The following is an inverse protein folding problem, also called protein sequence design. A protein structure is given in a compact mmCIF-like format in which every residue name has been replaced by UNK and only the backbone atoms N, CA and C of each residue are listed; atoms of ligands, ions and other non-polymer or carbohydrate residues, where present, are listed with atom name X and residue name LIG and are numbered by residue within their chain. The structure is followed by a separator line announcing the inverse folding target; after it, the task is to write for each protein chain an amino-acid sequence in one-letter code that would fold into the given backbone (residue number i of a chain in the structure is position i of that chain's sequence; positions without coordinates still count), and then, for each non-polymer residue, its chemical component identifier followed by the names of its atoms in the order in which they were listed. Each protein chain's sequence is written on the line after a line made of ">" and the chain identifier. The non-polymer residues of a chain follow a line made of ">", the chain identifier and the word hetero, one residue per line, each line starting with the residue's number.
data_IF_409103766134
#
_entry.id   IF_409103766134
#
_cell.length_a   1.000
_cell.length_b   1.000
_cell.length_c   1.000
_cell.angle_alpha   90.00
_cell.angle_beta   90.00
_cell.angle_gamma   90.00
#
_symmetry.space_group_name_H-M   'P 1'
#
loop_
_entity.id
_entity.type
_entity.pdbx_description
1 polymer ?
#
# COMPACT_ATOMS: atom_id res chain seq x y z
N UNK A 1 38.77 24.25 0.07
CA UNK A 1 37.29 23.57 0.79
C UNK A 1 36.96 22.38 0.06
N UNK A 2 37.10 21.08 0.65
CA UNK A 2 36.82 19.74 0.06
C UNK A 2 35.20 19.85 -0.26
N UNK A 3 35.38 19.15 -1.55
CA UNK A 3 34.05 19.38 -2.84
C UNK A 3 33.16 17.80 -1.69
N UNK A 4 32.19 18.21 -0.68
CA UNK A 4 31.52 16.86 -0.77
C UNK A 4 30.31 16.77 -2.51
N UNK A 5 31.07 15.72 -3.17
CA UNK A 5 30.45 14.76 -3.73
C UNK A 5 29.57 13.66 -3.15
N UNK A 6 28.26 14.34 -3.27
CA UNK A 6 27.04 13.66 -2.58
C UNK A 6 27.00 12.31 -3.81
N UNK A 7 27.80 11.43 -3.64
CA UNK A 7 27.52 9.93 -4.23
C UNK A 7 25.98 9.49 -4.13
N UNK A 8 25.24 9.32 -5.04
CA UNK A 8 24.18 9.10 -5.13
C UNK A 8 24.04 7.20 -4.51
N UNK A 9 23.76 7.34 -3.30
CA UNK A 9 24.21 6.50 -2.42
C UNK A 9 22.63 6.04 -1.98
N UNK A 10 21.25 6.50 -2.77
CA UNK A 10 19.98 6.17 -1.90
C UNK A 10 19.45 5.38 -3.03
N UNK A 11 20.27 4.87 -3.85
CA UNK A 11 19.73 3.88 -4.99
C UNK A 11 19.50 2.35 -4.82
N UNK A 12 18.79 1.66 -3.74
CA UNK A 12 18.72 0.65 -3.04
C UNK A 12 17.44 0.43 -1.88
N UNK A 13 17.50 1.59 -0.99
CA UNK A 13 16.78 1.23 0.00
C UNK A 13 14.89 0.87 -0.16
N UNK A 14 14.94 2.14 -0.75
CA UNK A 14 13.14 2.26 -1.18
C UNK A 14 13.19 0.80 -2.08
N UNK A 15 13.53 0.20 -3.14
CA UNK A 15 13.60 -1.10 -3.89
C UNK A 15 12.90 -2.20 -2.73
N UNK A 16 13.63 -2.08 -2.12
CA UNK A 16 14.24 -3.20 -0.76
C UNK A 16 12.94 -2.94 -0.08
N UNK A 17 12.38 -2.25 0.49
CA UNK A 17 11.06 -1.80 1.03
C UNK A 17 9.78 -1.80 0.64
N UNK A 18 9.51 -1.62 -0.43
CA UNK A 18 8.88 -1.79 -1.72
C UNK A 18 8.33 -3.16 -1.80
N UNK A 19 9.65 -4.00 -2.17
CA UNK A 19 9.47 -5.59 -2.08
C UNK A 19 9.18 -6.01 -0.90
N UNK A 20 9.45 -5.38 -0.17
CA UNK A 20 8.70 -6.62 1.55
C UNK A 20 7.26 -6.33 1.58
N UNK A 21 7.02 -4.69 1.58
CA UNK A 21 6.07 -4.29 1.58
C UNK A 21 4.99 -5.41 0.95
N UNK A 22 4.91 -5.41 -0.62
CA UNK A 22 4.11 -5.70 -1.86
C UNK A 22 4.40 -7.64 -1.32
N UNK A 23 5.23 -8.00 -0.85
CA UNK A 23 5.14 -9.38 -0.66
C UNK A 23 3.94 -9.84 1.27
N UNK A 24 4.31 -8.97 1.93
CA UNK A 24 3.44 -8.85 3.49
C UNK A 24 2.36 -8.74 2.63
N UNK A 25 1.72 -7.83 1.98
CA UNK A 25 0.29 -7.74 0.96
C UNK A 25 -0.28 -8.91 0.66
N UNK A 26 0.71 -9.46 0.01
CA UNK A 26 0.34 -10.79 -0.80
C UNK A 26 -0.16 -12.01 -0.21
N UNK A 27 0.64 -11.63 1.24
CA UNK A 27 0.11 -12.94 2.01
C UNK A 27 -1.57 -12.91 2.56
N UNK A 28 -2.06 -11.23 2.44
CA UNK A 28 -3.30 -11.42 3.03
C UNK A 28 -4.07 -11.80 2.16
N UNK A 29 -5.17 -12.63 2.42
CA UNK A 29 -6.16 -13.18 1.97
C UNK A 29 -7.28 -12.84 1.46
N UNK A 30 -7.55 -12.72 0.67
CA UNK A 30 -8.69 -12.29 -0.36
C UNK A 30 -9.95 -12.36 0.53
N UNK A 31 -11.53 -11.47 0.42
CA UNK A 31 -12.24 -11.37 0.97
C UNK A 31 -13.20 -11.96 -0.14
N UNK A 32 -14.50 -12.29 0.45
CA UNK A 32 -15.61 -12.62 -0.67
C UNK A 32 -16.68 -11.25 -0.71
N UNK A 33 -17.39 -11.16 -1.74
CA UNK A 33 -18.60 -10.49 -1.43
C UNK A 33 -19.32 -10.19 -0.30
N UNK A 34 -19.54 -11.40 0.08
CA UNK A 34 -20.48 -11.96 1.44
C UNK A 34 -19.63 -11.20 2.48
N UNK A 35 -18.29 -11.46 2.62
CA UNK A 35 -17.59 -11.39 3.52
C UNK A 35 -17.30 -9.64 3.75
N UNK A 36 -17.62 -8.90 2.84
CA UNK A 36 -17.28 -7.54 2.73
C UNK A 36 -18.77 -6.94 2.85
N UNK A 37 -19.82 -7.53 2.72
CA UNK A 37 -21.12 -6.93 3.58
C UNK A 37 -21.23 -7.40 4.75
N UNK A 38 -20.72 -8.25 5.37
CA UNK A 38 -20.67 -8.81 6.73
C UNK A 38 -19.83 -7.71 7.83
N UNK A 39 -18.40 -7.28 6.64
CA UNK A 39 -17.60 -6.75 7.64
C UNK A 39 -18.06 -4.93 7.60
N UNK A 40 -18.81 -4.49 6.60
CA UNK A 40 -19.32 -3.17 6.45
C UNK A 40 -20.34 -3.18 7.72
N UNK A 41 -21.42 -4.13 7.79
CA UNK A 41 -22.21 -4.42 8.85
C UNK A 41 -21.54 -3.78 10.06
N UNK A 42 -20.77 -4.89 10.49
CA UNK A 42 -19.65 -4.35 11.90
C UNK A 42 -18.81 -3.16 12.09
N UNK A 43 -18.49 -2.55 11.02
CA UNK A 43 -17.76 -1.03 10.89
C UNK A 43 -18.51 -0.09 11.65
N UNK A 44 -19.73 -0.13 11.05
CA UNK A 44 -20.68 0.58 11.12
C UNK A 44 -21.51 0.51 12.74
N UNK A 45 -21.10 -0.54 13.40
CA UNK A 45 -21.41 -0.67 14.84
C UNK A 45 -20.11 -0.35 15.36
N UNK A 46 -18.72 0.04 14.94
CA UNK A 46 -17.53 0.63 15.88
C UNK A 46 -16.50 -0.14 15.77
N UNK A 47 -17.17 -1.93 15.20
CA UNK A 47 -16.07 -2.87 15.23
C UNK A 47 -14.38 -2.47 14.26
N UNK A 48 -13.55 -1.72 15.03
CA UNK A 48 -12.00 -1.39 14.49
C UNK A 48 -11.66 -3.05 13.48
N UNK A 49 -11.76 -3.72 14.24
CA UNK A 49 -11.05 -5.10 13.49
C UNK A 49 -11.70 -5.14 12.50
N UNK A 50 -13.03 -5.35 12.42
CA UNK A 50 -13.29 -5.81 11.27
C UNK A 50 -13.01 -4.10 9.93
N UNK A 51 -12.39 -3.22 10.28
CA UNK A 51 -12.15 -1.97 9.42
C UNK A 51 -10.80 -2.14 8.87
N UNK A 52 -9.73 -3.04 9.93
CA UNK A 52 -8.30 -3.26 9.97
C UNK A 52 -8.02 -4.51 8.92
N UNK A 53 -9.55 -5.61 9.02
CA UNK A 53 -9.60 -6.66 7.98
C UNK A 53 -10.16 -6.15 6.60
N UNK A 54 -10.81 -5.22 6.31
CA UNK A 54 -11.02 -4.93 5.43
C UNK A 54 -10.68 -4.06 4.42
N UNK A 55 -9.72 -3.12 4.95
CA UNK A 55 -8.78 -2.07 4.76
C UNK A 55 -7.62 -3.01 4.36
N UNK A 56 -7.43 -4.46 5.14
CA UNK A 56 -5.92 -5.13 4.71
C UNK A 56 -6.02 -5.86 3.16
N UNK A 57 -7.31 -6.38 3.30
CA UNK A 57 -7.54 -7.02 1.81
C UNK A 57 -7.70 -6.58 0.59
N UNK A 58 -7.92 -5.12 0.73
CA UNK A 58 -8.24 -4.40 -0.44
C UNK A 58 -6.10 -3.59 -0.72
N UNK A 59 -5.79 -3.55 -0.19
CA UNK A 59 -4.31 -3.09 -0.08
C UNK A 59 -3.63 -3.75 -1.28
N UNK A 60 -4.07 -4.86 -2.30
CA UNK A 60 -3.44 -5.23 -3.40
C UNK A 60 -4.43 -4.22 -4.50
N UNK A 61 -5.15 -3.99 -4.01
CA UNK A 61 -6.21 -3.30 -4.95
C UNK A 61 -5.87 -1.93 -4.95
N UNK A 62 -5.18 -1.24 -3.84
CA UNK A 62 -4.32 -0.18 -4.09
C UNK A 62 -3.13 -0.19 -4.80
N UNK A 63 -2.14 -1.31 -4.79
CA UNK A 63 -1.35 -0.94 -5.63
C UNK A 63 -1.66 -1.25 -7.25
N UNK A 64 -3.15 -2.01 -7.19
CA UNK A 64 -3.22 -2.07 -8.66
C UNK A 64 -3.43 -1.08 -9.52
N UNK A 65 -4.07 -0.42 -9.10
CA UNK A 65 -4.55 1.21 -9.58
C UNK A 65 -3.68 2.03 -9.46
N UNK A 66 -2.49 2.41 -8.12
CA UNK A 66 -1.49 3.14 -8.63
C UNK A 66 0.20 3.04 -9.21
N UNK A 67 -0.44 1.60 -9.48
CA UNK A 67 0.36 1.16 -10.87
C UNK A 67 -0.12 1.75 -12.54
N UNK A 68 -1.55 2.29 -12.49
CA UNK A 68 -1.46 2.70 -13.60
C UNK A 68 -1.32 4.21 -13.60
N UNK A 69 -0.75 5.09 -12.93
CA UNK A 69 -0.44 6.10 -12.67
C UNK A 69 0.70 6.26 -12.44
N UNK A 70 1.30 5.67 -12.92
CA UNK A 70 3.10 5.28 -12.94
C UNK A 70 3.17 6.52 -13.85
N UNK A 71 4.50 6.80 -14.14
CA UNK A 71 5.19 8.00 -15.06
C UNK A 71 4.54 9.30 -14.91
N UNK A 72 3.71 9.60 -14.16
CA UNK A 72 3.24 11.03 -14.04
C UNK A 72 3.29 11.99 -12.63
N UNK A 73 4.94 11.96 -12.69
CA UNK A 73 5.80 12.90 -12.08
C UNK A 73 5.80 12.39 -10.40
N UNK A 74 5.42 11.23 -10.04
CA UNK A 74 5.17 10.74 -8.85
C UNK A 74 5.85 9.35 -8.49
N UNK A 75 6.64 8.82 -7.67
CA UNK A 75 7.21 7.35 -7.56
C UNK A 75 5.96 6.48 -6.96
N UNK A 76 6.21 4.77 -7.28
CA UNK A 76 4.89 3.73 -7.43
C UNK A 76 5.15 4.06 -5.80
N UNK A 77 6.12 4.06 -4.91
CA UNK A 77 6.01 4.28 -3.33
C UNK A 77 5.07 5.24 -2.95
N UNK A 78 4.90 6.38 -3.71
CA UNK A 78 4.35 7.63 -2.95
C UNK A 78 2.67 7.46 -3.43
N UNK A 79 2.87 7.21 -4.73
CA UNK A 79 1.33 6.45 -5.56
C UNK A 79 0.65 5.46 -4.39
N UNK A 80 1.26 4.61 -3.87
CA UNK A 80 1.14 3.58 -3.12
C UNK A 80 0.27 3.96 -1.62
N UNK A 81 1.26 5.01 -1.52
CA UNK A 81 1.14 6.11 -0.37
C UNK A 81 -0.17 6.50 -0.27
N UNK A 82 -0.42 7.16 -1.07
CA UNK A 82 -1.21 8.44 -1.24
C UNK A 82 -2.66 7.34 -1.04
N UNK A 83 -2.49 6.38 -2.11
CA UNK A 83 -3.72 5.51 -2.23
C UNK A 83 -3.86 4.45 -0.72
N UNK A 84 -3.49 4.59 0.30
CA UNK A 84 -3.40 4.04 0.90
C UNK A 84 -4.08 4.68 2.21
N UNK A 85 -4.19 6.38 2.09
CA UNK A 85 -4.88 7.01 3.00
C UNK A 85 -5.73 7.41 2.49
N UNK A 86 -6.27 7.43 1.26
CA UNK A 86 -7.66 7.70 0.89
C UNK A 86 -8.76 6.35 1.05
#
# INVERSE_FOLDING_TARGET
>A
MRQLKITKSITNRESQSLEKYLQEIGKVELITPEEEVRLAALIRQGDQRSLDRLTKANLRFVVSVAKQYQNQGLSLPDLINEGNVG
#
